data_IF_269944560287
#
_entry.id   IF_269944560287
#
_cell.length_a   1.000
_cell.length_b   1.000
_cell.length_c   1.000
_cell.angle_alpha   90.00
_cell.angle_beta   90.00
_cell.angle_gamma   90.00
#
_symmetry.space_group_name_H-M   'P 1'
#
loop_
_entity.id
_entity.type
_entity.pdbx_description
1 polymer ?
#
# COMPACT_ATOMS: atom_id res chain seq x y z
N UNK A 1 -36.90 16.52 -36.70
CA UNK A 1 -36.41 18.03 -35.95
C UNK A 1 -35.82 17.28 -34.23
N UNK A 2 -34.60 17.41 -34.12
CA UNK A 2 -33.88 16.27 -33.68
C UNK A 2 -33.84 18.01 -31.70
N UNK A 3 -34.87 17.79 -30.88
CA UNK A 3 -34.49 18.73 -30.02
C UNK A 3 -33.48 18.54 -28.82
N UNK A 4 -32.23 18.93 -29.28
CA UNK A 4 -31.05 18.55 -27.97
C UNK A 4 -31.55 19.17 -26.66
N UNK A 5 -32.34 18.63 -26.04
CA UNK A 5 -31.99 19.29 -24.50
C UNK A 5 -31.53 19.13 -23.37
N UNK A 6 -30.79 20.48 -23.72
CA UNK A 6 -29.40 20.37 -22.59
C UNK A 6 -29.88 21.21 -21.63
N UNK A 7 -28.75 20.09 -20.07
CA UNK A 7 -29.51 20.96 -18.68
C UNK A 7 -28.37 21.69 -18.38
N UNK A 8 -28.90 22.91 -17.84
CA UNK A 8 -27.55 24.04 -17.28
C UNK A 8 -26.95 23.24 -15.87
N UNK A 9 -25.78 23.18 -15.39
CA UNK A 9 -25.65 22.69 -14.28
C UNK A 9 -25.68 23.71 -13.37
N UNK A 10 -26.59 23.38 -12.25
CA UNK A 10 -26.65 24.44 -10.81
C UNK A 10 -25.33 24.50 -10.05
N UNK A 11 -24.22 23.89 -10.27
CA UNK A 11 -23.01 24.69 -9.48
C UNK A 11 -21.92 25.08 -10.64
N UNK A 12 -21.84 25.25 -12.02
CA UNK A 12 -21.02 25.75 -12.74
C UNK A 12 -21.84 26.51 -13.80
N UNK A 13 -23.05 26.64 -14.20
CA UNK A 13 -23.74 27.09 -15.20
C UNK A 13 -23.98 26.33 -16.66
N UNK A 14 -23.06 25.37 -16.81
CA UNK A 14 -22.70 24.78 -18.08
C UNK A 14 -23.59 24.14 -18.28
N UNK A 15 -23.90 24.13 -20.09
CA UNK A 15 -25.15 23.11 -20.85
C UNK A 15 -24.20 21.73 -20.81
N UNK A 16 -25.16 20.33 -20.21
CA UNK A 16 -24.52 19.28 -20.21
C UNK A 16 -25.51 18.52 -21.23
N UNK A 17 -25.51 17.98 -22.16
CA UNK A 17 -26.30 17.21 -22.80
C UNK A 17 -27.00 15.70 -21.64
N UNK A 18 -28.14 15.53 -21.68
CA UNK A 18 -28.36 14.48 -20.41
C UNK A 18 -27.95 13.18 -21.23
N UNK A 19 -27.45 12.32 -20.84
CA UNK A 19 -27.28 10.62 -21.40
C UNK A 19 -29.12 10.16 -21.11
N UNK A 20 -29.02 9.21 -21.82
CA UNK A 20 -30.42 8.74 -22.17
C UNK A 20 -30.26 7.58 -21.07
N UNK A 21 -31.07 7.35 -20.06
CA UNK A 21 -31.63 6.40 -19.38
C UNK A 21 -31.22 6.43 -18.20
N UNK A 22 -30.58 7.48 -17.98
CA UNK A 22 -29.57 7.58 -16.48
C UNK A 22 -30.57 8.42 -15.46
N UNK A 23 -30.54 8.55 -14.21
CA UNK A 23 -31.19 9.35 -12.94
C UNK A 23 -30.07 10.72 -12.67
N UNK A 24 -28.99 10.61 -12.66
CA UNK A 24 -27.56 11.66 -12.47
C UNK A 24 -26.96 11.09 -13.58
N UNK A 25 -25.96 12.14 -13.81
CA UNK A 25 -24.88 12.24 -14.20
C UNK A 25 -23.53 13.21 -14.13
N UNK A 26 -22.28 13.19 -14.13
CA UNK A 26 -21.31 14.13 -13.57
C UNK A 26 -21.67 15.44 -14.61
N UNK A 27 -21.29 16.65 -14.37
CA UNK A 27 -20.93 17.60 -15.33
C UNK A 27 -19.76 17.57 -15.94
N UNK A 28 -19.72 17.52 -16.99
CA UNK A 28 -18.40 17.54 -18.15
C UNK A 28 -17.75 18.29 -17.88
N UNK A 29 -18.21 19.76 -17.41
CA UNK A 29 -17.01 21.28 -17.34
C UNK A 29 -16.68 21.18 -15.48
N UNK A 30 -17.50 20.56 -14.93
CA UNK A 30 -17.58 20.95 -13.40
C UNK A 30 -17.13 19.74 -12.37
N UNK A 31 -17.61 18.37 -13.16
CA UNK A 31 -17.34 17.11 -12.72
C UNK A 31 -18.97 16.94 -11.17
N UNK A 32 -19.45 18.28 -10.46
CA UNK A 32 -20.48 18.26 -9.90
C UNK A 32 -21.42 16.96 -10.29
N UNK A 33 -21.83 16.17 -9.49
CA UNK A 33 -23.20 15.50 -10.02
C UNK A 33 -24.65 16.40 -10.46
N UNK A 34 -25.18 15.99 -11.08
CA UNK A 34 -26.53 17.20 -11.89
C UNK A 34 -27.19 15.56 -11.49
N UNK A 35 -29.08 15.61 -11.07
CA UNK A 35 -29.78 14.97 -11.18
C UNK A 35 -31.07 15.47 -12.79
N UNK A 36 -30.80 14.28 -13.62
CA UNK A 36 -31.46 14.78 -15.11
C UNK A 36 -32.67 14.80 -14.82
N UNK A 37 -34.01 15.95 -14.80
CA UNK A 37 -35.30 16.02 -14.82
C UNK A 37 -35.43 15.09 -15.84
N UNK A 38 -36.67 14.72 -15.32
CA UNK A 38 -37.78 13.44 -15.22
C UNK A 38 -38.14 13.49 -17.05
N UNK A 39 -38.09 14.85 -17.25
CA UNK A 39 -39.16 15.15 -18.86
C UNK A 39 -37.76 15.06 -19.77
N UNK A 40 -36.26 14.39 -19.59
CA UNK A 40 -35.43 14.51 -20.26
C UNK A 40 -34.53 13.19 -20.08
N UNK A 41 -35.24 12.61 -19.29
CA UNK A 41 -35.07 11.09 -19.24
C UNK A 41 -35.54 9.93 -20.63
N UNK A 42 -34.98 9.61 -21.46
CA UNK A 42 -35.72 9.14 -22.75
C UNK A 42 -35.81 7.84 -21.96
N UNK A 43 -37.25 7.14 -21.64
CA UNK A 43 -38.03 6.08 -21.07
C UNK A 43 -36.71 4.71 -21.34
N UNK A 44 -36.09 4.85 -20.90
CA UNK A 44 -35.56 3.01 -20.84
C UNK A 44 -36.70 1.96 -20.44
N UNK A 45 -37.11 1.24 -21.34
CA UNK A 45 -37.40 0.26 -20.94
C UNK A 45 -36.34 -0.65 -19.80
N UNK A 46 -37.66 -1.06 -18.47
CA UNK A 46 -36.59 -1.95 -17.75
C UNK A 46 -36.31 -3.16 -17.92
N UNK A 47 -34.86 -3.68 -18.53
CA UNK A 47 -34.46 -4.56 -18.80
C UNK A 47 -33.91 -5.41 -17.25
N UNK A 48 -34.50 -6.20 -16.74
CA UNK A 48 -34.16 -7.05 -15.18
C UNK A 48 -33.38 -8.00 -15.43
N UNK A 49 -32.14 -7.91 -15.21
CA UNK A 49 -31.73 -9.03 -14.19
C UNK A 49 -31.13 -10.85 -15.12
N UNK A 50 -30.14 -10.85 -15.49
CA UNK A 50 -28.95 -12.28 -14.79
C UNK A 50 -28.36 -12.69 -15.72
N UNK A 51 -26.71 -12.37 -14.70
CA UNK A 51 -25.79 -13.78 -14.90
C UNK A 51 -25.25 -13.93 -16.10
N UNK A 52 -23.66 -13.46 -15.82
CA UNK A 52 -22.50 -14.28 -16.71
C UNK A 52 -22.24 -14.31 -18.11
N UNK A 53 -21.00 -13.85 -18.14
CA UNK A 53 -20.03 -14.58 -19.07
C UNK A 53 -19.43 -13.45 -20.06
N UNK A 54 -18.07 -13.02 -19.66
CA UNK A 54 -16.74 -12.75 -20.64
C UNK A 54 -16.83 -11.89 -22.31
N UNK A 55 -15.64 -11.56 -21.83
CA UNK A 55 -14.47 -10.81 -22.80
C UNK A 55 -14.54 -9.01 -22.64
N UNK A 56 -13.52 -8.39 -21.44
CA UNK A 56 -12.53 -7.50 -21.90
C UNK A 56 -11.34 -7.37 -20.39
N UNK A 57 -10.14 -7.12 -20.80
CA UNK A 57 -9.68 -7.20 -19.58
C UNK A 57 -8.83 -5.75 -18.79
N UNK A 58 -9.84 -5.51 -17.78
CA UNK A 58 -9.46 -4.88 -17.21
C UNK A 58 -9.09 -5.18 -15.79
N UNK A 59 -7.93 -4.35 -15.77
CA UNK A 59 -7.28 -4.88 -14.50
C UNK A 59 -7.75 -3.51 -13.16
N UNK A 60 -8.20 -4.04 -12.73
CA UNK A 60 -9.26 -3.49 -11.39
C UNK A 60 -8.20 -3.79 -10.23
N UNK A 61 -7.83 -2.80 -9.55
CA UNK A 61 -6.51 -3.46 -8.57
C UNK A 61 -7.11 -2.57 -6.63
N UNK A 62 -8.79 -3.08 -7.18
CA UNK A 62 -9.54 -3.26 -5.88
C UNK A 62 -10.32 -4.49 -5.23
N UNK A 63 -9.81 -5.70 -5.57
CA UNK A 63 -10.35 -6.61 -4.81
C UNK A 63 -9.05 -6.88 -3.79
N UNK A 64 -9.31 -7.04 -2.82
CA UNK A 64 -9.36 -6.86 -1.96
C UNK A 64 -7.87 -6.73 -0.98
N UNK A 65 -7.66 -5.61 -1.23
CA UNK A 65 -6.47 -5.00 -0.04
C UNK A 65 -5.82 -5.90 1.52
N UNK A 66 -7.12 -5.98 2.05
CA UNK A 66 -6.65 -6.48 3.76
C UNK A 66 -6.45 -8.08 3.93
N UNK A 67 -7.45 -9.02 2.80
CA UNK A 67 -6.85 -10.20 2.63
C UNK A 67 -5.63 -10.60 2.37
N UNK A 68 -5.29 -10.20 0.73
CA UNK A 68 -4.08 -10.25 0.64
C UNK A 68 -3.07 -9.89 1.46
N UNK A 69 -2.87 -9.04 2.04
CA UNK A 69 -2.24 -8.90 3.58
C UNK A 69 -1.94 -9.68 4.65
N UNK A 70 -3.31 -10.05 5.12
CA UNK A 70 -3.44 -11.59 6.07
C UNK A 70 -3.07 -12.33 5.49
N UNK A 71 -2.81 -12.90 4.31
CA UNK A 71 -2.53 -13.97 3.86
C UNK A 71 -0.72 -14.17 3.39
N UNK A 72 -0.31 -12.88 3.33
CA UNK A 72 1.23 -12.36 2.87
C UNK A 72 2.20 -12.55 4.47
N UNK A 73 1.16 -12.30 5.65
CA UNK A 73 1.70 -12.03 7.08
C UNK A 73 2.54 -13.46 7.45
N UNK A 74 2.44 -14.52 7.48
CA UNK A 74 2.93 -15.62 7.65
C UNK A 74 4.75 -15.61 6.69
N UNK A 75 4.85 -15.17 5.81
CA UNK A 75 5.79 -15.10 4.34
C UNK A 75 7.06 -14.03 5.36
N UNK A 76 6.05 -12.71 5.19
CA UNK A 76 6.72 -11.75 5.92
C UNK A 76 7.49 -11.90 7.64
N UNK A 77 6.17 -12.40 8.36
CA UNK A 77 6.97 -12.20 9.91
C UNK A 77 8.49 -13.68 9.62
N UNK A 78 7.86 -14.69 9.08
CA UNK A 78 9.62 -15.77 9.11
C UNK A 78 10.61 -14.66 7.88
N UNK A 79 10.67 -14.62 7.10
CA UNK A 79 11.60 -13.30 6.82
C UNK A 79 12.25 -12.32 7.63
N UNK A 80 11.33 -11.29 8.18
CA UNK A 80 11.88 -10.42 9.06
C UNK A 80 12.25 -11.34 10.78
N UNK A 81 12.04 -12.58 10.75
CA UNK A 81 12.44 -13.08 12.08
C UNK A 81 14.04 -13.94 11.73
N UNK A 82 14.20 -14.04 10.10
CA UNK A 82 15.37 -14.66 9.88
C UNK A 82 16.89 -13.24 9.49
N UNK A 83 15.88 -12.27 9.23
CA UNK A 83 16.56 -11.07 8.74
C UNK A 83 17.29 -10.23 10.48
N UNK A 84 16.28 -10.68 11.57
CA UNK A 84 16.58 -9.64 12.53
C UNK A 84 17.68 -11.03 13.25
N UNK A 85 17.73 -12.19 13.16
CA UNK A 85 18.66 -12.98 13.48
C UNK A 85 19.88 -13.28 12.61
N UNK A 86 19.76 -12.61 11.51
CA UNK A 86 21.02 -12.53 10.84
C UNK A 86 21.92 -11.15 11.18
N UNK A 87 20.96 -10.07 11.20
CA UNK A 87 21.72 -8.73 11.83
C UNK A 87 21.84 -8.90 13.45
N UNK A 88 21.56 -9.63 14.43
CA UNK A 88 22.03 -9.71 15.62
C UNK A 88 22.63 -10.47 15.68
N UNK A 89 23.46 -11.39 14.92
CA UNK A 89 24.82 -12.46 14.88
C UNK A 89 25.57 -12.04 13.97
N UNK A 90 25.46 -10.87 12.96
CA UNK A 90 26.33 -10.21 12.41
C UNK A 90 26.67 -9.07 13.68
N UNK A 91 26.64 -8.35 14.38
CA UNK A 91 26.68 -7.73 15.81
C UNK A 91 27.01 -8.18 16.88
N UNK A 92 26.83 -9.18 16.93
CA UNK A 92 26.85 -10.14 18.35
C UNK A 92 27.86 -10.97 18.53
N UNK A 93 28.59 -11.37 17.31
CA UNK A 93 30.05 -12.03 16.89
C UNK A 93 31.33 -11.03 16.79
N UNK A 94 31.03 -9.88 16.36
CA UNK A 94 32.53 -9.26 16.13
C UNK A 94 32.57 -8.49 17.78
N UNK A 95 31.22 -8.24 18.37
CA UNK A 95 31.58 -7.47 19.80
C UNK A 95 31.89 -8.50 21.17
N UNK A 96 31.24 -9.93 20.64
CA UNK A 96 32.07 -10.88 21.36
C UNK A 96 33.04 -11.16 21.56
N UNK A 97 33.58 -11.29 20.62
CA UNK A 97 35.17 -11.52 20.05
C UNK A 97 36.36 -10.13 20.37
N UNK A 98 35.38 -9.14 20.29
CA UNK A 98 36.45 -7.90 21.38
C UNK A 98 36.42 -7.80 22.54
N UNK A 99 35.28 -8.25 23.22
CA UNK A 99 35.25 -8.39 24.63
C UNK A 99 36.40 -9.48 25.12
N UNK A 100 36.43 -10.48 24.57
CA UNK A 100 37.62 -11.61 24.75
C UNK A 100 38.81 -10.83 24.70
N UNK A 101 39.49 -10.43 23.46
CA UNK A 101 40.39 -10.12 23.55
C UNK A 101 40.87 -9.26 24.08
N UNK A 102 39.84 -8.13 24.24
CA UNK A 102 40.48 -6.95 25.66
C UNK A 102 40.45 -7.66 27.11
N UNK A 103 39.57 -9.08 27.18
CA UNK A 103 40.06 -8.94 28.50
C UNK A 103 41.39 -10.36 28.35
N UNK A 104 42.04 -10.64 27.02
CA UNK A 104 43.16 -11.66 27.36
C UNK A 104 43.87 -10.37 27.68
N UNK A 105 44.04 -8.86 26.44
CA UNK A 105 45.29 -8.17 26.79
C UNK A 105 45.28 -7.70 28.40
N UNK A 106 43.88 -7.40 28.48
CA UNK A 106 43.76 -6.92 29.99
C UNK A 106 44.67 -8.44 31.28
N UNK A 107 44.80 -9.30 30.89
CA UNK A 107 45.12 -10.65 31.62
C UNK A 107 46.40 -10.63 31.57
N UNK A 108 46.87 -10.18 30.48
CA UNK A 108 48.61 -10.47 30.02
C UNK A 108 48.79 -9.36 30.31
N UNK A 109 48.52 -7.95 30.01
CA UNK A 109 49.24 -6.57 30.77
C UNK A 109 49.32 -6.74 32.32
N UNK A 110 47.96 -7.98 33.30
CA UNK A 110 47.86 -7.71 34.88
C UNK A 110 49.11 -8.83 35.09
N UNK A 111 49.51 -10.11 34.12
CA UNK A 111 49.75 -10.87 34.39
C UNK A 111 51.40 -11.08 34.36
N UNK A 112 51.57 -10.43 33.55
CA UNK A 112 53.04 -9.73 32.93
C UNK A 112 53.98 -8.51 33.34
N UNK A 113 52.91 -7.67 33.94
CA UNK A 113 53.59 -6.41 34.92
C UNK A 113 54.06 -7.02 35.97
N UNK A 114 53.67 -7.80 36.89
CA UNK A 114 54.72 -8.47 38.13
C UNK A 114 56.02 -9.10 37.54
N UNK A 115 55.94 -10.16 36.63
CA UNK A 115 56.88 -10.29 36.65
C UNK A 115 58.09 -9.71 35.82
N UNK A 116 57.55 -8.54 34.83
CA UNK A 116 59.06 -7.79 34.10
C UNK A 116 58.87 -6.71 35.15
N UNK A 117 58.04 -6.36 36.45
CA UNK A 117 58.43 -5.69 37.56
C UNK A 117 59.53 -6.41 38.71
N UNK A 118 59.26 -7.77 38.52
CA UNK A 118 60.02 -8.66 39.45
C UNK A 118 61.28 -9.04 38.90
N UNK A 119 61.63 -8.61 37.50
CA UNK A 119 62.92 -8.91 36.81
C UNK A 119 63.94 -7.62 36.95
N UNK A 120 63.01 -6.30 37.06
CA UNK A 120 63.99 -5.62 37.29
C UNK A 120 63.95 -4.52 38.50
N UNK A 121 63.93 -5.57 39.86
CA UNK A 121 64.14 -5.60 40.64
C UNK A 121 65.39 -6.50 41.82
#
# INVERSE_FOLDING_TARGET
>A
MTKSSSINCPACGAPNEPEAGTTYMACTYCGTNLTIPSHLRTKAIPKVEKTSSKAKPVISPEIDAPDLIRKAQPVAIKAFNLYAYWTWLRWLLPACLTILVLGFILCIVLGALPFVFGLFQ
#
